data_IF_575253406115
#
_entry.id   IF_575253406115
#
_cell.length_a   1.000
_cell.length_b   1.000
_cell.length_c   1.000
_cell.angle_alpha   90.00
_cell.angle_beta   90.00
_cell.angle_gamma   90.00
#
_symmetry.space_group_name_H-M   'P 1'
#
loop_
_entity.id
_entity.type
_entity.pdbx_description
1 polymer ?
#
# COMPACT_ATOMS: atom_id res chain seq x y z
N UNK A 1 -3.51 13.55 -0.93
CA UNK A 1 -2.63 13.61 -0.64
C UNK A 1 -1.57 14.23 0.49
N UNK A 2 -0.96 13.91 0.72
CA UNK A 2 0.11 14.21 1.87
C UNK A 2 0.81 15.61 1.02
N UNK A 3 0.71 16.90 1.66
CA UNK A 3 1.35 18.11 0.89
C UNK A 3 2.25 18.76 2.32
N UNK A 4 3.33 19.38 1.90
CA UNK A 4 3.54 20.36 2.50
C UNK A 4 3.18 21.14 3.70
N UNK A 5 2.66 21.53 4.80
CA UNK A 5 2.17 22.37 5.50
C UNK A 5 1.39 21.44 6.36
N UNK A 6 1.56 20.24 6.13
CA UNK A 6 0.33 19.36 6.72
C UNK A 6 1.20 18.75 7.72
N UNK A 7 2.39 18.93 8.42
CA UNK A 7 2.91 18.59 9.46
C UNK A 7 2.43 18.47 11.08
N UNK A 8 1.53 19.25 11.27
CA UNK A 8 0.73 19.32 12.54
C UNK A 8 -0.36 18.09 12.42
N UNK A 9 -0.80 17.82 11.29
CA UNK A 9 -1.90 16.76 10.92
C UNK A 9 -1.11 15.13 11.42
N UNK A 10 0.12 14.77 11.02
CA UNK A 10 1.10 13.78 11.37
C UNK A 10 1.44 13.63 12.39
N UNK A 11 1.82 14.59 13.15
CA UNK A 11 2.50 14.37 14.17
C UNK A 11 2.50 13.80 15.48
N UNK A 12 0.67 13.45 15.38
CA UNK A 12 0.24 12.45 16.54
C UNK A 12 0.04 11.25 16.05
N UNK A 13 0.12 10.97 15.17
CA UNK A 13 0.26 9.20 14.22
C UNK A 13 1.26 8.54 14.71
N UNK A 14 0.05 7.30 15.23
CA UNK A 14 1.18 6.32 15.70
C UNK A 14 0.69 4.65 14.86
N UNK A 15 1.30 4.00 14.54
CA UNK A 15 0.89 2.55 13.88
C UNK A 15 0.89 1.98 14.65
N UNK A 16 2.18 2.02 15.54
CA UNK A 16 2.75 1.45 16.21
C UNK A 16 4.09 0.18 15.77
N UNK A 17 4.35 1.06 14.83
CA UNK A 17 5.80 0.36 13.85
C UNK A 17 6.21 1.88 13.44
N UNK A 18 7.54 1.83 14.08
CA UNK A 18 8.44 2.75 14.37
C UNK A 18 8.51 3.36 12.84
N UNK A 19 9.26 2.60 11.95
CA UNK A 19 9.60 2.62 10.31
C UNK A 19 8.81 2.88 9.97
N UNK A 20 7.33 2.68 9.69
CA UNK A 20 5.91 3.39 9.22
C UNK A 20 5.96 4.80 9.56
N UNK A 21 5.87 4.68 11.36
CA UNK A 21 5.75 6.38 11.62
C UNK A 21 6.92 7.17 11.21
N UNK A 22 8.06 6.91 11.68
CA UNK A 22 9.62 7.91 10.51
C UNK A 22 9.18 7.82 9.46
N UNK A 23 8.70 6.92 8.93
CA UNK A 23 8.51 7.54 6.83
C UNK A 23 7.54 8.39 7.15
N UNK A 24 6.46 8.56 7.73
CA UNK A 24 5.26 9.43 7.69
C UNK A 24 5.97 10.67 8.04
N UNK A 25 6.65 10.94 8.52
CA UNK A 25 6.97 12.03 9.54
C UNK A 25 8.04 12.70 8.74
N UNK A 26 8.81 12.24 8.22
CA UNK A 26 10.39 12.80 6.88
C UNK A 26 9.90 13.25 5.62
N UNK A 27 10.73 13.34 5.36
CA UNK A 27 10.91 14.33 4.34
C UNK A 27 10.57 12.83 3.24
N UNK A 28 10.99 12.32 3.31
CA UNK A 28 10.95 11.01 2.24
C UNK A 28 9.28 11.08 2.04
N UNK A 29 8.41 10.98 2.85
CA UNK A 29 6.77 10.89 2.60
C UNK A 29 6.09 11.93 2.02
N UNK A 30 7.14 12.94 1.82
CA UNK A 30 6.92 14.81 0.43
C UNK A 30 7.66 14.24 -0.44
N UNK A 31 8.51 13.23 -1.21
CA UNK A 31 9.32 13.31 -1.90
C UNK A 31 8.47 12.31 -2.95
N UNK A 32 8.07 13.02 -4.34
CA UNK A 32 7.67 12.48 -5.17
C UNK A 32 8.48 11.33 -6.52
N UNK A 33 9.70 11.26 -6.00
CA UNK A 33 10.61 10.06 -6.45
C UNK A 33 10.66 9.53 -5.66
N UNK A 34 10.49 8.87 -4.76
CA UNK A 34 10.23 7.85 -3.58
C UNK A 34 8.46 7.28 -3.91
N UNK A 35 7.54 8.12 -4.22
CA UNK A 35 6.07 7.75 -4.25
C UNK A 35 5.23 8.94 -3.89
N UNK A 36 4.02 8.40 -4.45
CA UNK A 36 2.89 9.38 -3.93
C UNK A 36 1.95 9.23 -2.49
N UNK A 37 2.15 10.14 -1.22
CA UNK A 37 1.61 9.35 0.14
C UNK A 37 0.27 9.83 0.03
N UNK A 38 -0.54 9.72 0.34
CA UNK A 38 -2.01 9.26 0.66
C UNK A 38 -2.49 9.31 2.15
N UNK A 39 -3.09 10.37 2.81
CA UNK A 39 -3.82 10.47 4.12
C UNK A 39 -5.04 10.10 3.95
N UNK A 40 -5.46 8.84 5.02
CA UNK A 40 -6.89 8.54 5.29
C UNK A 40 -7.24 9.51 6.30
N UNK A 41 -8.52 10.75 6.27
CA UNK A 41 -8.92 11.49 7.81
C UNK A 41 -9.90 10.90 8.23
N UNK A 42 -10.53 11.38 9.04
CA UNK A 42 -11.94 11.09 10.14
C UNK A 42 -12.70 11.88 8.97
N UNK A 43 -13.44 12.15 9.47
CA UNK A 43 -14.87 13.38 9.04
C UNK A 43 -15.01 14.02 9.54
N UNK A 44 -14.64 13.84 11.33
CA UNK A 44 -15.00 14.92 12.27
C UNK A 44 -14.93 16.45 11.78
N UNK A 45 -15.53 17.64 12.44
CA UNK A 45 -14.61 19.15 12.36
C UNK A 45 -12.97 18.93 12.40
N UNK A 46 -12.66 18.37 13.93
CA UNK A 46 -10.95 18.42 13.66
C UNK A 46 -10.40 16.79 12.71
N UNK A 47 -9.86 17.19 11.87
CA UNK A 47 -9.41 16.18 11.38
C UNK A 47 -8.28 15.44 11.81
N UNK A 48 -8.44 13.82 12.13
CA UNK A 48 -7.24 13.22 12.39
C UNK A 48 -7.00 12.16 11.42
N UNK A 49 -5.69 12.10 10.97
CA UNK A 49 -5.10 10.98 10.51
C UNK A 49 -5.56 9.43 10.76
N UNK A 50 -5.96 8.85 10.04
CA UNK A 50 -6.74 7.91 10.69
C UNK A 50 -5.99 5.98 9.89
N UNK A 51 -5.03 6.60 8.97
CA UNK A 51 -4.22 6.05 8.66
C UNK A 51 -3.83 6.43 7.19
N UNK A 52 -2.95 5.90 6.34
CA UNK A 52 -1.94 6.38 4.90
C UNK A 52 -1.84 5.23 4.05
N UNK A 53 -0.79 5.35 3.20
CA UNK A 53 -0.13 4.60 2.07
C UNK A 53 0.55 5.57 1.33
N UNK A 54 1.21 4.90 0.27
CA UNK A 54 2.26 5.18 -0.30
C UNK A 54 2.14 4.46 -1.75
N UNK A 55 1.73 4.98 -2.76
CA UNK A 55 2.54 4.45 -4.10
C UNK A 55 3.28 4.61 -4.55
N UNK A 56 3.83 3.84 -5.03
CA UNK A 56 5.52 3.90 -6.23
C UNK A 56 5.12 3.04 -7.35
N UNK A 57 6.02 3.30 -8.13
CA UNK A 57 5.87 2.11 -9.32
C UNK A 57 7.18 0.87 -9.15
N UNK A 58 6.52 0.05 -9.79
CA UNK A 58 7.76 -0.88 -9.70
C UNK A 58 7.12 -2.32 -11.24
N UNK A 59 7.71 -3.27 -10.87
CA UNK A 59 7.34 -4.36 -11.58
C UNK A 59 7.25 -5.84 -11.10
N UNK A 60 6.62 -6.68 -11.66
CA UNK A 60 6.30 -8.36 -11.69
C UNK A 60 7.34 -8.86 -12.39
N UNK A 61 8.33 -9.10 -12.30
CA UNK A 61 9.47 -9.99 -13.22
C UNK A 61 9.53 -11.41 -12.31
N UNK A 62 9.37 -12.99 -13.59
CA UNK A 62 10.06 -13.90 -13.51
C UNK A 62 11.32 -14.29 -13.70
N UNK A 63 11.94 -15.36 -13.11
CA UNK A 63 13.14 -15.41 -13.54
C UNK A 63 12.94 -17.30 -14.08
N UNK A 64 13.92 -17.39 -15.16
CA UNK A 64 13.59 -18.75 -16.29
C UNK A 64 15.48 -18.66 -16.52
N UNK A 65 16.26 -19.69 -16.14
CA UNK A 65 17.39 -20.07 -16.64
C UNK A 65 18.18 -18.72 -16.77
N UNK A 66 18.18 -18.21 -15.24
CA UNK A 66 18.77 -17.07 -14.72
C UNK A 66 18.73 -15.61 -15.46
N UNK A 67 17.80 -15.51 -16.51
CA UNK A 67 17.21 -14.61 -17.21
C UNK A 67 16.36 -14.04 -16.21
N UNK A 68 15.93 -12.85 -16.26
CA UNK A 68 15.18 -12.25 -15.77
C UNK A 68 13.43 -11.84 -16.74
N UNK A 69 12.62 -12.09 -16.97
CA UNK A 69 11.65 -11.27 -17.47
C UNK A 69 10.63 -10.89 -16.98
N UNK A 70 10.25 -9.68 -17.26
CA UNK A 70 9.22 -8.45 -17.25
C UNK A 70 7.62 -9.38 -17.12
N UNK A 71 6.84 -9.27 -16.61
CA UNK A 71 5.74 -9.93 -16.73
C UNK A 71 4.66 -8.78 -16.58
N UNK A 72 4.61 -7.91 -16.00
CA UNK A 72 3.95 -6.36 -16.11
C UNK A 72 4.51 -4.94 -15.48
N UNK A 73 4.32 -3.86 -15.80
CA UNK A 73 4.32 -3.16 -14.72
C UNK A 73 3.18 -3.17 -13.48
N UNK A 74 3.91 -3.17 -12.81
CA UNK A 74 3.35 -2.48 -10.82
C UNK A 74 2.95 -1.42 -10.77
N UNK A 75 2.05 -1.18 -9.63
CA UNK A 75 1.96 -0.03 -8.87
C UNK A 75 2.43 -0.61 -7.24
N UNK A 76 3.32 0.19 -6.75
CA UNK A 76 3.88 -0.97 -5.62
C UNK A 76 3.30 0.35 -4.55
N UNK A 77 2.91 -0.74 -3.19
CA UNK A 77 2.22 -0.16 -1.81
C UNK A 77 3.24 -0.25 -1.59
N UNK A 78 4.65 0.97 -0.75
CA UNK A 78 5.13 0.84 -0.68
C UNK A 78 5.33 1.06 1.34
N UNK A 79 4.33 1.64 1.32
CA UNK A 79 4.15 1.96 2.79
C UNK A 79 2.23 1.94 3.26
N UNK A 80 1.91 0.89 4.08
CA UNK A 80 0.60 0.96 4.39
C UNK A 80 0.29 1.08 5.88
N UNK A 81 -0.13 1.85 6.51
CA UNK A 81 0.01 1.93 7.66
C UNK A 81 -2.03 2.61 8.58
N UNK A 82 -2.39 1.71 9.47
CA UNK A 82 -3.76 2.46 9.95
C UNK A 82 -2.78 3.04 11.32
N UNK A 83 -3.26 3.86 12.30
CA UNK A 83 -3.13 4.52 13.41
C UNK A 83 -3.78 3.31 14.55
N UNK A 84 -2.83 2.85 15.69
CA UNK A 84 -3.49 1.98 16.27
C UNK A 84 -4.40 1.57 16.94
N UNK A 85 -5.17 3.01 17.22
CA UNK A 85 -6.24 3.66 17.75
C UNK A 85 -7.58 2.83 17.04
N UNK A 86 -7.30 2.80 15.85
CA UNK A 86 -8.04 2.46 14.66
C UNK A 86 -8.19 1.15 13.83
N UNK A 87 -6.97 0.12 14.12
CA UNK A 87 -6.47 -0.83 13.67
C UNK A 87 -7.70 -2.19 14.03
N UNK A 88 -8.01 -2.07 14.96
CA UNK A 88 -9.40 -2.87 15.19
C UNK A 88 -10.91 -2.68 14.85
N UNK A 89 -10.88 -1.42 14.27
CA UNK A 89 -12.18 -0.68 14.25
C UNK A 89 -13.06 -1.83 13.12
N UNK A 90 -14.32 -1.98 13.50
CA UNK A 90 -15.09 -3.02 12.29
C UNK A 90 -16.20 -1.73 11.98
N UNK A 91 -16.22 -1.93 10.38
CA UNK A 91 -17.06 -0.66 9.61
C UNK A 91 -18.52 -2.03 9.71
N UNK A 92 -17.96 -3.22 9.33
CA UNK A 92 -19.83 -3.52 9.54
C UNK A 92 -19.34 -5.13 10.04
N UNK A 93 -20.44 -5.81 10.25
CA UNK A 93 -20.63 -6.95 10.89
C UNK A 93 -20.70 -8.11 9.95
N UNK A 94 -21.68 -7.72 8.74
CA UNK A 94 -22.31 -8.48 7.60
C UNK A 94 -22.27 -7.92 6.16
N UNK A 95 -20.92 -8.49 5.18
CA UNK A 95 -19.93 -9.01 5.87
C UNK A 95 -19.06 -8.28 6.82
N UNK A 96 -18.14 -8.87 7.53
CA UNK A 96 -17.13 -8.58 8.43
C UNK A 96 -16.27 -7.43 7.91
N UNK A 97 -16.46 -6.12 7.75
CA UNK A 97 -15.36 -5.83 6.87
C UNK A 97 -15.09 -4.55 8.17
N UNK A 98 -13.75 -4.26 8.56
CA UNK A 98 -12.78 -3.44 9.20
C UNK A 98 -12.23 -2.01 7.82
N UNK A 99 -11.65 -0.88 9.29
CA UNK A 99 -11.55 0.49 8.69
C UNK A 99 -9.88 -0.28 7.79
N UNK A 100 -9.04 -1.05 8.08
CA UNK A 100 -7.85 -1.61 7.01
C UNK A 100 -8.43 -1.79 5.77
N UNK A 101 -9.42 -2.77 5.61
CA UNK A 101 -10.43 -3.22 4.48
C UNK A 101 -10.93 -2.05 3.39
N UNK A 102 -11.50 -1.03 4.60
CA UNK A 102 -11.44 0.39 3.55
C UNK A 102 -10.44 1.07 3.17
N UNK A 103 -9.26 1.41 4.07
CA UNK A 103 -8.15 2.24 3.56
C UNK A 103 -7.66 1.28 2.17
N UNK A 104 -7.39 0.01 2.19
CA UNK A 104 -6.94 -0.66 1.09
C UNK A 104 -7.93 -0.67 -0.06
N UNK A 105 -9.34 -0.56 -0.15
CA UNK A 105 -9.76 -0.39 -1.14
C UNK A 105 -9.98 1.07 -1.60
N UNK A 106 -9.43 1.81 -0.54
CA UNK A 106 -9.78 3.26 -1.18
C UNK A 106 -7.82 3.19 -2.04
N UNK A 107 -6.89 2.55 -1.50
CA UNK A 107 -5.77 2.79 -2.18
C UNK A 107 -6.03 1.65 -3.72
N UNK A 108 -6.90 0.66 -3.96
CA UNK A 108 -6.83 -0.28 -4.91
C UNK A 108 -7.75 0.67 -6.05
N UNK A 109 -8.45 1.23 -5.39
CA UNK A 109 -9.64 2.44 -6.31
C UNK A 109 -8.91 3.43 -6.91
N UNK A 110 -8.33 3.76 -6.30
CA UNK A 110 -7.22 4.88 -6.85
C UNK A 110 -6.17 4.74 -8.00
N UNK A 111 -5.66 3.18 -7.66
CA UNK A 111 -5.06 2.41 -8.69
C UNK A 111 -5.43 2.25 -10.04
N UNK A 112 -6.79 2.16 -9.53
CA UNK A 112 -7.48 1.88 -10.86
C UNK A 112 -7.71 2.39 -11.65
N UNK A 113 -7.90 3.71 -10.74
CA UNK A 113 -8.13 5.23 -11.60
C UNK A 113 -7.04 5.62 -12.33
N UNK A 114 -6.20 5.62 -11.50
CA UNK A 114 -4.36 5.57 -12.67
C UNK A 114 -4.21 4.74 -13.96
N UNK A 115 -4.02 3.38 -13.53
CA UNK A 115 -4.35 2.52 -14.92
C UNK A 115 -5.38 2.97 -15.64
N UNK A 116 -6.97 3.76 -15.59
CA UNK A 116 -7.90 3.87 -16.66
C UNK A 116 -7.45 4.95 -17.57
N UNK A 117 -6.55 6.06 -16.71
CA UNK A 117 -6.58 7.61 -17.26
C UNK A 117 -4.93 7.61 -17.69
N UNK A 118 -3.99 7.40 -16.98
CA UNK A 118 -2.74 7.89 -17.10
C UNK A 118 -1.70 6.44 -17.56
N UNK A 119 -1.74 5.43 -17.24
CA UNK A 119 -0.70 5.00 -17.58
C UNK A 119 -1.04 3.02 -17.06
N UNK A 120 -0.50 1.90 -18.41
CA UNK A 120 -0.50 0.60 -18.41
C UNK A 120 0.34 -0.13 -16.96
N UNK A 121 -0.88 -0.58 -16.28
CA UNK A 121 -0.80 -1.57 -14.83
C UNK A 121 -1.33 -2.51 -15.26
N UNK A 122 -0.51 -3.86 -14.97
CA UNK A 122 -1.09 -5.28 -14.93
C UNK A 122 -1.34 -5.79 -13.68
N UNK A 123 -0.31 -5.00 -12.48
CA UNK A 123 -0.09 -5.82 -11.23
C UNK A 123 0.05 -4.28 -10.12
N UNK A 124 -0.80 -5.19 -8.81
CA UNK A 124 -0.75 -3.96 -7.47
C UNK A 124 0.24 -5.20 -6.65
N UNK A 125 1.19 -4.76 -6.12
CA UNK A 125 2.47 -5.02 -5.77
C UNK A 125 2.81 -4.52 -4.21
N UNK A 126 3.15 -5.40 -3.21
CA UNK A 126 3.72 -5.07 -2.22
C UNK A 126 4.81 -6.27 -1.09
N UNK A 127 5.06 -5.50 0.04
CA UNK A 127 5.78 -6.57 0.78
C UNK A 127 4.71 -6.55 2.18
N UNK A 128 4.38 -7.02 3.11
CA UNK A 128 3.62 -7.71 4.00
C UNK A 128 4.10 -8.02 5.03
N UNK A 129 4.21 -7.76 6.32
CA UNK A 129 4.50 -7.69 7.46
C UNK A 129 3.77 -9.46 7.92
N UNK A 130 4.43 -10.38 8.72
CA UNK A 130 3.44 -11.08 9.21
C UNK A 130 2.08 -10.91 9.55
N UNK A 131 1.88 -9.68 10.33
CA UNK A 131 0.58 -9.32 11.14
C UNK A 131 -0.25 -9.06 10.06
N UNK A 132 -0.06 -8.21 8.66
CA UNK A 132 -0.68 -7.53 8.07
C UNK A 132 -0.88 -8.61 6.94
N UNK A 133 -0.42 -9.92 6.49
CA UNK A 133 -0.46 -10.97 5.50
C UNK A 133 -2.26 -10.94 5.63
N UNK A 134 -3.43 -11.56 6.61
CA UNK A 134 -4.16 -11.59 6.20
C UNK A 134 -4.87 -10.35 6.36
N UNK A 135 -4.73 -9.31 6.16
CA UNK A 135 -5.49 -8.00 5.49
C UNK A 135 -5.47 -8.45 3.94
N UNK A 136 -3.71 -8.62 3.57
CA UNK A 136 -3.70 -8.39 2.08
C UNK A 136 -4.24 -9.81 1.63
N UNK A 137 -4.28 -11.64 2.13
CA UNK A 137 -4.67 -12.67 1.78
C UNK A 137 -6.55 -11.92 1.49
N UNK A 138 -7.29 -12.20 2.25
CA UNK A 138 -8.77 -11.96 2.16
C UNK A 138 -9.05 -11.01 1.38
N UNK A 139 -8.66 -9.84 0.83
CA UNK A 139 -8.81 -8.81 -0.43
C UNK A 139 -7.93 -9.33 -2.00
N UNK A 140 -7.73 -10.66 -1.68
CA UNK A 140 -7.19 -11.02 -2.95
C UNK A 140 -5.87 -11.01 -3.71
N UNK A 141 -5.03 -10.75 -2.55
CA UNK A 141 -3.34 -11.09 -2.98
C UNK A 141 -2.74 -12.20 -2.53
N UNK A 142 -2.10 -12.56 -3.38
CA UNK A 142 -1.11 -13.49 -3.10
C UNK A 142 0.37 -13.43 -3.46
N UNK A 143 0.86 -14.62 -2.77
CA UNK A 143 2.53 -14.58 -2.62
C UNK A 143 2.92 -14.83 -3.81
N UNK A 144 4.20 -14.61 -3.99
CA UNK A 144 4.84 -14.63 -5.18
C UNK A 144 5.21 -16.07 -5.22
N UNK A 145 5.16 -16.70 -6.17
CA UNK A 145 5.64 -18.00 -6.59
C UNK A 145 7.17 -18.25 -6.40
N UNK A 146 8.45 -19.15 -6.33
CA UNK A 146 9.27 -19.19 -6.26
C UNK A 146 10.17 -18.88 -7.49
N UNK A 147 9.79 -18.53 -8.57
CA UNK A 147 10.59 -17.92 -9.96
C UNK A 147 9.85 -16.38 -9.76
N UNK A 148 9.10 -16.12 -9.16
CA UNK A 148 8.68 -14.55 -9.30
C UNK A 148 9.39 -13.59 -8.17
N UNK A 149 9.81 -12.62 -9.02
CA UNK A 149 10.08 -11.51 -8.07
C UNK A 149 9.79 -10.05 -8.21
N UNK A 150 9.78 -8.65 -7.64
CA UNK A 150 9.83 -7.45 -7.49
C UNK A 150 10.74 -6.70 -7.87
N UNK A 151 10.65 -5.82 -8.33
CA UNK A 151 11.87 -4.79 -9.11
C UNK A 151 11.56 -3.62 -8.39
N UNK A 152 12.20 -3.18 -7.71
CA UNK A 152 12.38 -1.41 -7.58
C UNK A 152 12.98 -1.02 -5.79
N UNK A 153 12.89 -1.78 -4.69
CA UNK A 153 12.88 -1.48 -3.69
C UNK A 153 14.01 -2.93 -3.18
N UNK A 154 14.97 -2.37 -2.16
CA UNK A 154 15.73 -3.07 -1.56
C UNK A 154 14.58 -4.33 -0.65
N UNK A 155 14.67 -6.04 -1.10
CA UNK A 155 13.70 -6.81 0.03
C UNK A 155 14.07 -6.50 1.43
N UNK A 156 12.90 -6.15 2.02
CA UNK A 156 13.00 -5.71 3.92
C UNK A 156 13.28 -7.81 3.75
N UNK A 157 14.05 -8.34 4.39
CA UNK A 157 14.42 -9.46 4.76
C UNK A 157 13.65 -10.28 5.62
N UNK A 158 12.12 -9.50 5.97
CA UNK A 158 11.82 -10.35 7.14
C UNK A 158 10.12 -10.34 6.46
N UNK A 159 9.83 -9.47 5.16
CA UNK A 159 8.46 -9.24 4.68
C UNK A 159 8.23 -10.36 3.71
N UNK A 160 7.18 -10.47 3.51
CA UNK A 160 6.45 -11.66 2.65
C UNK A 160 6.10 -10.61 1.10
N UNK A 161 6.83 -10.79 -0.06
CA UNK A 161 6.40 -9.59 -1.11
C UNK A 161 4.47 -10.70 -1.51
N UNK A 162 3.86 -10.20 -1.71
CA UNK A 162 2.62 -10.41 -2.35
C UNK A 162 2.51 -9.63 -3.74
N UNK A 163 1.61 -10.10 -4.51
CA UNK A 163 1.19 -9.39 -5.98
C UNK A 163 -0.74 -9.53 -5.72
N UNK A 164 -1.41 -9.07 -6.69
CA UNK A 164 -2.58 -8.42 -7.15
C UNK A 164 -2.67 -8.29 -8.61
N UNK A 165 -3.24 -9.32 -9.49
CA UNK A 165 -3.48 -9.14 -10.64
C UNK A 165 -4.83 -7.88 -10.69
N UNK A 166 -4.60 -6.78 -11.72
CA UNK A 166 -5.56 -5.75 -12.24
C UNK A 166 -6.04 -6.45 -13.50
N UNK A 167 -7.03 -7.13 -12.96
CA UNK A 167 -8.10 -7.55 -14.10
C UNK A 167 -8.22 -6.79 -15.06
N UNK A 168 -8.79 -6.86 -16.08
CA UNK A 168 -9.75 -6.02 -16.95
C UNK A 168 -11.03 -5.96 -16.27
N UNK A 169 -11.55 -4.85 -16.37
CA UNK A 169 -12.93 -4.68 -16.44
C UNK A 169 -13.49 -4.90 -17.72
N UNK A 170 -14.12 -5.97 -17.88
CA UNK A 170 -14.91 -6.64 -19.25
C UNK A 170 -16.47 -5.35 -19.23
#
# INVERSE_FOLDING_TARGET
MLLQGMEDLIKDFNSGNICLDNFLKSEAAYNDSIGKTYLYLSEAPNKVVMGYYTISTGSLDYIESGMRYKMGGAAHISHFALDKRYQKMKMSDEPKIYLSDILLYDCIDRIKEIRSRFIGLTYLTLYSTKEGLNLYERNGFENLENDMTLSGEDQEVLCIPMYLPLEEEI
#
